data_IF_446473062539
#
_entry.id   IF_446473062539
#
_cell.length_a   1.000
_cell.length_b   1.000
_cell.length_c   1.000
_cell.angle_alpha   90.00
_cell.angle_beta   90.00
_cell.angle_gamma   90.00
#
_symmetry.space_group_name_H-M   'P 1'
#
loop_
_entity.id
_entity.type
_entity.pdbx_description
1 polymer ?
#
# COMPACT_ATOMS: atom_id res chain seq x y z
N UNK A 1 26.43 10.30 4.36
CA UNK A 1 25.71 11.00 4.51
C UNK A 1 24.61 11.47 3.41
N UNK A 2 23.54 11.93 3.78
CA UNK A 2 21.92 12.14 3.51
C UNK A 2 21.57 12.43 2.37
N UNK A 3 22.10 13.97 2.38
CA UNK A 3 21.76 14.69 1.19
C UNK A 3 22.85 14.86 -0.15
N UNK A 4 22.53 14.73 -1.41
CA UNK A 4 23.47 14.96 -2.47
C UNK A 4 23.53 16.42 -2.93
N UNK A 5 24.73 17.14 -2.79
CA UNK A 5 24.48 18.43 -3.50
C UNK A 5 24.73 18.84 -4.68
N UNK A 6 24.08 19.18 -5.65
CA UNK A 6 24.85 20.00 -6.70
C UNK A 6 25.84 20.99 -6.93
N UNK A 7 26.61 21.10 -6.25
CA UNK A 7 27.55 21.99 -5.86
C UNK A 7 27.61 23.13 -4.33
N UNK A 8 28.88 23.59 -4.22
CA UNK A 8 29.39 24.00 -3.20
C UNK A 8 28.47 24.95 -2.59
N UNK A 9 27.68 26.22 -3.25
CA UNK A 9 26.67 27.10 -3.26
C UNK A 9 24.80 26.07 -2.35
N UNK A 10 24.81 25.15 -3.23
CA UNK A 10 23.87 24.33 -1.99
C UNK A 10 23.89 23.91 -0.80
N UNK A 11 25.32 23.47 -0.76
CA UNK A 11 26.08 22.44 0.11
C UNK A 11 26.05 23.87 1.98
N UNK A 12 26.67 25.32 1.17
CA UNK A 12 26.76 25.89 2.15
C UNK A 12 25.15 26.89 2.21
N UNK A 13 24.41 26.79 1.38
CA UNK A 13 23.02 26.90 1.93
C UNK A 13 22.12 26.24 3.28
N UNK A 14 22.59 24.48 2.75
CA UNK A 14 22.05 23.66 3.80
C UNK A 14 22.92 23.43 5.09
N UNK A 15 23.83 23.97 5.21
CA UNK A 15 25.07 23.34 5.76
C UNK A 15 24.26 23.63 7.82
N UNK A 16 23.76 24.64 8.16
CA UNK A 16 22.97 24.58 9.23
C UNK A 16 22.37 23.93 9.81
N UNK A 17 21.23 23.68 8.78
CA UNK A 17 20.47 21.95 9.26
C UNK A 17 21.29 20.79 8.60
N UNK A 18 21.93 20.34 8.19
CA UNK A 18 23.38 19.54 7.98
C UNK A 18 23.86 19.32 9.19
N UNK A 19 24.57 20.40 9.82
CA UNK A 19 24.87 20.03 11.03
C UNK A 19 24.60 19.65 12.45
N UNK A 20 23.36 20.04 11.96
CA UNK A 20 22.28 18.82 13.17
C UNK A 20 22.43 17.87 12.71
N UNK A 21 22.40 17.41 12.07
CA UNK A 21 21.60 16.27 11.08
C UNK A 21 22.87 14.99 11.36
N UNK A 22 24.44 15.76 10.99
CA UNK A 22 25.83 14.83 10.45
C UNK A 22 26.26 14.44 11.97
N UNK A 23 25.84 15.25 13.00
CA UNK A 23 26.25 14.55 14.33
C UNK A 23 25.12 13.84 15.52
N UNK A 24 23.76 13.44 14.58
CA UNK A 24 23.19 12.51 15.82
C UNK A 24 23.22 11.38 15.54
N UNK A 25 22.96 10.46 17.05
CA UNK A 25 23.94 9.56 17.07
C UNK A 25 23.26 8.46 16.42
N UNK A 26 22.38 8.28 16.07
CA UNK A 26 21.85 6.98 14.66
C UNK A 26 22.50 7.03 13.63
N UNK A 27 23.57 7.94 13.51
CA UNK A 27 24.15 8.24 12.60
C UNK A 27 25.63 7.12 12.51
N UNK A 28 26.03 6.96 13.63
CA UNK A 28 27.15 6.55 14.29
C UNK A 28 27.14 4.68 13.60
N UNK A 29 28.23 4.36 12.95
CA UNK A 29 27.78 2.80 13.28
C UNK A 29 27.61 2.01 13.58
N UNK A 30 28.22 2.44 14.86
CA UNK A 30 28.08 1.50 16.45
C UNK A 30 26.77 1.85 17.01
N UNK A 31 25.70 2.08 16.69
CA UNK A 31 24.62 3.02 17.49
C UNK A 31 24.03 1.28 17.95
N UNK A 32 23.62 1.21 19.07
CA UNK A 32 22.75 0.14 19.60
C UNK A 32 21.56 0.75 20.15
N UNK A 33 20.30 -0.70 20.00
CA UNK A 33 19.05 0.26 20.88
C UNK A 33 19.38 0.50 22.31
N UNK A 34 18.16 1.29 22.58
CA UNK A 34 18.06 1.52 24.11
C UNK A 34 18.64 0.45 25.02
N UNK A 35 17.71 -0.38 24.99
CA UNK A 35 17.81 -1.63 25.79
C UNK A 35 18.98 -2.02 25.98
N UNK A 36 19.72 -1.86 25.00
CA UNK A 36 21.30 -3.02 25.11
C UNK A 36 22.00 -1.76 25.27
N UNK A 37 21.61 -0.53 25.50
CA UNK A 37 22.75 0.79 26.17
C UNK A 37 22.78 0.60 27.48
N UNK A 38 21.18 0.22 27.85
CA UNK A 38 20.62 0.59 29.66
C UNK A 38 20.76 -0.87 29.66
N UNK A 39 21.22 -2.02 28.97
CA UNK A 39 21.16 -3.36 29.93
C UNK A 39 20.00 -3.82 30.10
N UNK A 40 19.00 -3.99 30.02
CA UNK A 40 17.41 -3.62 30.07
C UNK A 40 16.73 -5.11 29.76
N UNK A 41 15.45 -5.88 30.10
CA UNK A 41 14.95 -6.70 28.80
C UNK A 41 14.41 -5.55 28.11
N UNK A 42 13.79 -5.66 26.74
CA UNK A 42 13.30 -5.17 26.03
C UNK A 42 11.30 -4.92 26.12
N UNK A 43 10.74 -4.23 26.23
CA UNK A 43 9.43 -4.67 25.94
C UNK A 43 8.53 -5.36 25.42
N UNK A 44 9.54 -6.19 23.85
CA UNK A 44 8.63 -7.39 23.41
C UNK A 44 9.19 -8.81 23.91
N UNK A 45 9.82 -8.53 24.93
CA UNK A 45 10.13 -10.20 25.55
C UNK A 45 10.06 -10.00 26.99
N UNK A 46 9.09 -10.78 27.31
CA UNK A 46 8.54 -11.00 28.30
C UNK A 46 6.70 -11.98 28.27
N UNK A 47 6.09 -12.31 29.28
CA UNK A 47 4.80 -12.36 29.40
C UNK A 47 4.11 -11.40 29.63
N UNK A 48 4.37 -10.05 29.59
CA UNK A 48 3.73 -8.91 29.43
C UNK A 48 2.38 -8.35 29.12
N UNK A 49 1.93 -7.77 29.07
CA UNK A 49 0.07 -7.86 28.15
C UNK A 49 0.66 -7.90 27.16
N UNK A 50 -0.77 -8.15 26.41
CA UNK A 50 -0.07 -7.90 25.00
C UNK A 50 -0.14 -6.80 24.28
N UNK A 51 0.85 -6.98 22.78
CA UNK A 51 1.62 -5.93 22.28
C UNK A 51 -0.05 -4.69 21.95
N UNK A 52 0.16 -3.78 22.69
CA UNK A 52 -0.49 -2.42 22.56
C UNK A 52 -0.03 -1.58 21.49
N UNK A 53 -1.01 -2.06 20.13
CA UNK A 53 -0.81 -0.69 19.20
C UNK A 53 -1.29 0.69 19.09
N UNK A 54 -1.10 1.31 18.74
CA UNK A 54 -1.53 2.68 18.59
C UNK A 54 -1.71 3.55 17.07
N UNK A 55 -2.60 4.33 17.39
CA UNK A 55 -3.39 4.53 15.75
C UNK A 55 -4.79 4.74 16.03
N UNK A 56 -5.41 4.30 14.64
CA UNK A 56 -7.24 4.20 14.53
C UNK A 56 -7.11 2.56 15.06
N UNK A 57 -8.39 2.72 16.27
CA UNK A 57 -8.56 1.52 16.25
C UNK A 57 -8.12 0.10 16.70
N UNK A 58 -6.78 0.33 17.01
CA UNK A 58 -5.43 -0.50 17.40
C UNK A 58 -6.27 -1.97 17.85
N UNK A 59 -7.31 -1.85 18.82
CA UNK A 59 -8.29 -3.33 19.06
C UNK A 59 -9.03 -3.27 18.74
N UNK A 60 -9.80 -2.82 17.39
CA UNK A 60 -11.19 -2.90 17.36
C UNK A 60 -11.23 -2.97 15.79
N UNK A 61 -10.65 -2.59 14.86
CA UNK A 61 -10.64 -2.40 13.00
C UNK A 61 -9.72 -1.60 12.72
N UNK A 62 -8.53 -2.07 12.51
CA UNK A 62 -8.00 -0.74 12.34
C UNK A 62 -7.17 -0.85 10.51
N UNK A 63 -7.13 0.86 9.62
CA UNK A 63 -7.42 1.16 9.18
C UNK A 63 -6.37 0.95 7.77
N UNK A 64 -5.83 -0.06 7.41
CA UNK A 64 -4.90 -0.49 6.37
C UNK A 64 -4.59 0.70 5.38
N UNK A 65 -4.17 2.05 5.05
CA UNK A 65 -4.28 2.68 4.22
C UNK A 65 -3.17 2.58 2.95
N UNK A 66 -1.61 1.70 3.46
CA UNK A 66 -0.83 1.56 2.56
C UNK A 66 -0.15 0.48 2.79
N UNK A 67 0.14 -0.40 1.74
CA UNK A 67 0.30 -1.83 1.51
C UNK A 67 1.47 -2.45 2.28
N UNK A 68 1.35 -3.63 2.97
CA UNK A 68 2.05 -4.29 3.70
C UNK A 68 2.51 -5.80 3.16
N UNK A 69 2.89 -5.46 2.03
CA UNK A 69 3.62 -6.50 1.18
C UNK A 69 3.73 -5.48 -0.56
N UNK A 70 4.86 -6.30 -1.15
CA UNK A 70 5.37 -5.85 -2.20
C UNK A 70 4.42 -5.54 -3.69
N UNK A 71 4.97 -4.66 -4.68
CA UNK A 71 3.95 -4.30 -5.36
C UNK A 71 3.87 -6.01 -6.17
N UNK A 72 2.81 -6.38 -6.78
CA UNK A 72 2.79 -6.85 -7.68
C UNK A 72 2.01 -6.71 -9.28
N UNK A 73 2.98 -7.42 -10.62
CA UNK A 73 2.16 -7.28 -11.05
C UNK A 73 1.62 -8.66 -11.61
N UNK A 74 0.11 -8.70 -11.81
CA UNK A 74 -0.45 -9.10 -11.43
C UNK A 74 -0.79 -10.40 -12.59
N UNK A 75 -0.68 -9.29 -14.18
CA UNK A 75 -0.93 -10.00 -15.67
C UNK A 75 0.41 -10.38 -15.71
N UNK A 76 1.93 -10.47 -15.30
CA UNK A 76 3.20 -10.45 -15.65
C UNK A 76 3.07 -11.13 -17.07
N UNK A 77 2.56 -10.27 -17.68
CA UNK A 77 2.64 -10.39 -19.66
C UNK A 77 3.95 -10.91 -19.94
N UNK A 78 5.50 -11.13 -19.83
CA UNK A 78 6.72 -11.22 -20.04
C UNK A 78 6.17 -12.82 -19.55
N UNK A 79 5.82 -13.31 -18.88
CA UNK A 79 5.51 -15.20 -18.53
C UNK A 79 4.48 -15.48 -18.68
N UNK A 80 3.70 -14.89 -18.87
CA UNK A 80 2.31 -15.65 -19.17
C UNK A 80 2.19 -15.19 -20.68
N UNK A 81 1.21 -14.20 -21.36
CA UNK A 81 0.78 -14.47 -22.72
C UNK A 81 1.29 -13.17 -23.58
N UNK A 82 3.05 -13.31 -23.27
CA UNK A 82 3.77 -13.12 -24.47
C UNK A 82 3.34 -11.54 -25.30
N UNK A 83 3.74 -11.88 -26.61
CA UNK A 83 3.07 -10.96 -27.28
C UNK A 83 2.07 -11.16 -27.70
N UNK A 84 0.95 -12.45 -27.20
CA UNK A 84 -0.12 -12.03 -27.46
C UNK A 84 -0.64 -11.42 -26.71
N UNK A 85 -0.67 -10.68 -26.02
CA UNK A 85 -0.99 -9.57 -24.58
C UNK A 85 -1.00 -7.82 -25.19
N UNK A 86 -0.64 -7.94 -26.60
CA UNK A 86 -0.17 -6.58 -27.39
C UNK A 86 -1.75 -6.60 -27.79
N UNK A 87 -2.71 -7.02 -28.43
CA UNK A 87 -3.95 -7.08 -28.89
C UNK A 87 -4.71 -7.59 -28.22
N UNK A 88 -4.66 -8.34 -27.16
CA UNK A 88 -5.68 -9.06 -26.07
C UNK A 88 -6.58 -7.96 -25.31
N UNK A 89 -7.49 -8.22 -25.56
CA UNK A 89 -8.51 -7.52 -24.46
C UNK A 89 -8.20 -8.73 -22.81
N UNK A 90 -8.01 -7.39 -21.58
CA UNK A 90 -8.11 -7.89 -20.74
C UNK A 90 -9.43 -8.05 -19.47
N UNK A 91 -10.01 -8.53 -18.74
CA UNK A 91 -10.34 -8.10 -17.50
C UNK A 91 -9.74 -8.87 -16.26
N UNK A 92 -9.56 -7.30 -15.29
CA UNK A 92 -8.20 -7.77 -13.97
C UNK A 92 -9.50 -7.34 -12.99
N UNK A 93 -9.12 -8.28 -11.83
CA UNK A 93 -9.74 -8.01 -10.36
C UNK A 93 -8.92 -7.90 -9.12
N UNK A 94 -9.12 -7.13 -8.75
CA UNK A 94 -8.43 -6.63 -7.07
C UNK A 94 -9.52 -6.77 -6.20
N UNK A 95 -9.89 -7.40 -5.77
CA UNK A 95 -11.19 -8.34 -5.04
C UNK A 95 -10.76 -7.80 -3.70
N UNK A 96 -9.94 -7.31 -2.76
CA UNK A 96 -10.14 -6.74 -1.64
C UNK A 96 -8.79 -5.90 -1.70
N UNK A 97 -8.19 -4.55 -2.38
CA UNK A 97 -7.10 -4.14 -2.20
C UNK A 97 -7.64 -2.99 -1.36
N UNK A 98 -6.44 -2.51 -0.49
CA UNK A 98 -5.99 -1.70 0.35
C UNK A 98 -5.31 -0.44 -0.05
N UNK A 99 -4.95 -1.16 -1.00
CA UNK A 99 -4.16 0.58 -2.11
C UNK A 99 -4.15 0.23 -3.48
N UNK A 100 -3.31 1.32 -4.34
CA UNK A 100 -3.26 0.96 -5.61
C UNK A 100 -2.35 0.16 -6.39
N UNK A 101 -1.15 -0.06 -5.23
CA UNK A 101 0.11 -0.70 -6.07
C UNK A 101 -0.08 -1.88 -6.63
N UNK A 102 -0.67 -2.42 -6.75
CA UNK A 102 -1.03 -3.70 -7.28
C UNK A 102 -1.80 -3.61 -9.14
N UNK A 103 -2.34 -2.56 -8.70
CA UNK A 103 -3.29 -2.20 -9.98
C UNK A 103 -2.11 -1.23 -10.36
N UNK A 104 -1.37 -0.43 -10.32
CA UNK A 104 -0.45 0.65 -10.83
C UNK A 104 0.58 -0.08 -11.66
N UNK A 105 1.29 -1.57 -10.81
CA UNK A 105 1.99 -2.47 -11.40
C UNK A 105 1.70 -3.04 -12.41
N UNK A 106 0.49 -3.38 -12.81
CA UNK A 106 -0.03 -4.50 -13.46
C UNK A 106 -0.21 -3.62 -14.62
N UNK A 107 -0.55 -2.10 -14.71
CA UNK A 107 -1.01 -1.66 -15.77
C UNK A 107 0.55 -1.27 -16.65
N UNK A 108 1.40 -0.41 -15.82
CA UNK A 108 2.94 -0.44 -15.91
C UNK A 108 3.28 -1.55 -16.65
N UNK A 109 3.16 -2.83 -16.60
CA UNK A 109 3.59 -3.94 -17.28
C UNK A 109 3.06 -4.34 -18.56
N UNK A 110 2.18 -3.02 -18.98
CA UNK A 110 1.29 -3.93 -19.91
C UNK A 110 2.69 -3.42 -21.51
N UNK A 111 2.41 -3.88 -22.96
CA UNK A 111 2.80 -4.17 -23.54
C UNK A 111 3.25 -2.67 -23.99
N UNK A 112 4.39 -1.51 -24.34
CA UNK A 112 4.39 -0.05 -24.96
C UNK A 112 3.12 -0.06 -26.60
N UNK A 113 3.01 -1.13 -26.63
CA UNK A 113 2.38 -0.97 -27.63
C UNK A 113 0.62 -1.03 -28.10
N UNK A 114 0.18 -1.50 -26.47
CA UNK A 114 -0.96 -2.33 -26.04
C UNK A 114 -1.74 -1.06 -26.96
N UNK A 115 -3.31 -2.41 -27.41
CA UNK A 115 -3.81 -1.88 -28.21
C UNK A 115 -5.46 -2.84 -28.23
N UNK A 116 -5.36 -3.38 -26.70
CA UNK A 116 -6.07 -3.97 -26.48
C UNK A 116 -7.36 -2.95 -25.43
N UNK A 117 -8.79 -3.80 -25.22
CA UNK A 117 -9.36 -2.83 -23.82
C UNK A 117 -8.88 -3.86 -22.74
N UNK A 118 -8.33 -2.82 -21.84
CA UNK A 118 -8.42 -3.45 -20.56
C UNK A 118 -9.85 -3.09 -19.45
N UNK A 119 -10.52 -3.69 -18.81
CA UNK A 119 -11.54 -3.75 -18.22
C UNK A 119 -11.03 -4.42 -16.65
N UNK A 120 -10.96 -3.27 -15.69
CA UNK A 120 -10.82 -3.46 -14.27
C UNK A 120 -11.74 -3.39 -13.18
N UNK A 121 -12.04 -4.14 -12.20
CA UNK A 121 -12.68 -4.38 -11.36
C UNK A 121 -11.93 -4.22 -9.97
N UNK A 122 -11.86 -3.19 -9.11
CA UNK A 122 -11.26 -2.72 -8.13
C UNK A 122 -11.83 -2.29 -6.66
N UNK A 123 -11.77 -3.16 -6.13
CA UNK A 123 -13.19 -3.55 -4.56
C UNK A 123 -12.25 -3.69 -3.85
N UNK A 124 -12.44 -2.51 -2.60
CA UNK A 124 -12.58 -3.07 -0.98
C UNK A 124 -13.96 -2.76 -0.03
N UNK A 125 -14.18 -3.43 1.03
CA UNK A 125 -15.19 -3.39 1.86
C UNK A 125 -15.11 -1.93 2.36
N UNK A 126 -13.94 -1.55 2.90
CA UNK A 126 -13.92 -0.54 3.83
C UNK A 126 -14.17 0.92 3.32
N UNK A 127 -14.95 2.07 3.88
CA UNK A 127 -15.38 2.70 2.89
C UNK A 127 -14.24 3.86 2.60
N UNK A 128 -13.62 3.77 3.93
CA UNK A 128 -12.66 5.24 4.30
C UNK A 128 -11.77 4.65 3.22
N UNK A 129 -11.32 3.18 2.63
CA UNK A 129 -10.01 2.96 2.01
C UNK A 129 -10.42 2.71 0.30
N UNK A 130 -11.60 2.62 0.43
CA UNK A 130 -12.00 2.60 -1.53
C UNK A 130 -13.05 3.89 -1.78
N UNK A 131 -12.98 4.67 -0.49
CA UNK A 131 -13.18 6.20 -1.33
C UNK A 131 -11.79 7.04 -1.16
N UNK A 132 -10.54 6.85 -0.72
CA UNK A 132 -9.88 7.26 -0.82
C UNK A 132 -8.50 6.89 -1.86
N UNK A 133 -8.74 5.63 -2.30
CA UNK A 133 -8.43 5.36 -3.36
C UNK A 133 -9.10 5.46 -4.76
N UNK A 134 -10.45 5.93 -4.54
CA UNK A 134 -10.97 6.59 -5.54
C UNK A 134 -10.59 7.93 -5.62
N UNK A 135 -10.36 9.61 -4.76
CA UNK A 135 -9.56 10.74 -5.07
C UNK A 135 -8.10 9.68 -5.46
N UNK A 136 -7.48 9.19 -4.93
CA UNK A 136 -6.22 9.25 -5.05
C UNK A 136 -6.05 8.58 -6.93
N UNK A 137 -7.15 7.62 -7.37
CA UNK A 137 -6.89 7.41 -8.91
C UNK A 137 -7.55 8.48 -9.86
N UNK A 138 -8.37 9.56 -8.97
CA UNK A 138 -9.28 10.58 -9.96
C UNK A 138 -7.90 11.52 -9.47
N UNK A 139 -7.02 11.92 -9.27
CA UNK A 139 -6.17 12.74 -9.23
C UNK A 139 -4.97 12.18 -10.53
N UNK A 140 -4.40 11.36 -10.48
CA UNK A 140 -3.61 10.68 -11.91
C UNK A 140 -4.81 10.62 -12.82
N UNK A 141 -5.78 10.20 -13.02
CA UNK A 141 -6.22 9.71 -14.18
C UNK A 141 -7.05 11.12 -14.92
N UNK A 142 -7.61 12.65 -13.77
CA UNK A 142 -8.14 13.31 -14.77
C UNK A 142 -7.15 14.30 -15.87
N UNK A 143 -7.53 14.63 -16.50
CA UNK A 143 -7.23 15.56 -17.32
C UNK A 143 -6.64 16.95 -17.25
N UNK A 144 -7.02 17.83 -16.33
CA UNK A 144 -7.03 18.82 -16.01
C UNK A 144 -5.95 19.60 -15.04
N UNK A 145 -4.57 18.25 -14.85
CA UNK A 145 -3.52 18.65 -14.43
C UNK A 145 -2.83 17.78 -15.38
N UNK A 146 -1.39 18.64 -15.21
CA UNK A 146 -0.35 17.58 -16.16
C UNK A 146 0.15 16.32 -15.52
N UNK A 147 0.51 15.67 -16.12
CA UNK A 147 1.19 14.35 -15.50
C UNK A 147 1.46 14.40 -14.24
N UNK A 148 2.78 15.08 -14.43
CA UNK A 148 4.00 15.01 -13.92
C UNK A 148 3.00 15.60 -12.44
N UNK A 149 3.13 16.51 -12.26
CA UNK A 149 1.70 17.30 -10.99
C UNK A 149 0.81 16.80 -10.70
N UNK A 150 -0.09 15.84 -11.40
CA UNK A 150 -0.79 14.89 -11.12
C UNK A 150 0.00 13.60 -9.85
N UNK A 151 1.00 12.76 -10.78
CA UNK A 151 1.80 12.21 -9.95
C UNK A 151 2.34 12.56 -8.72
N UNK A 152 2.67 13.45 -8.51
CA UNK A 152 3.44 14.10 -6.87
C UNK A 152 2.21 14.39 -6.17
N UNK A 153 1.21 15.07 -6.63
CA UNK A 153 -0.18 15.31 -5.64
C UNK A 153 -0.61 13.94 -5.56
N UNK A 154 -0.95 13.10 -6.30
CA UNK A 154 -1.17 11.56 -5.65
C UNK A 154 -0.07 10.40 -4.68
N UNK A 155 1.21 11.08 -4.85
CA UNK A 155 1.86 10.54 -3.99
C UNK A 155 1.90 10.93 -2.61
N UNK A 156 1.70 12.34 -2.60
CA UNK A 156 1.52 12.92 -1.23
C UNK A 156 0.24 12.60 -0.66
N UNK A 157 -0.81 12.52 -1.36
CA UNK A 157 -2.38 12.22 -1.12
C UNK A 157 -2.16 11.19 -0.24
N UNK A 158 -0.97 9.70 -1.03
CA UNK A 158 -0.94 8.54 -0.47
C UNK A 158 -0.31 8.28 0.65
N UNK A 159 0.57 9.26 0.70
CA UNK A 159 1.98 9.00 1.99
C UNK A 159 2.27 9.89 2.81
N UNK A 160 1.98 11.38 2.56
CA UNK A 160 2.25 12.62 3.22
C UNK A 160 1.56 12.58 4.37
N UNK A 161 1.33 13.04 5.50
CA UNK A 161 0.56 13.34 6.76
C UNK A 161 0.07 15.18 5.99
N UNK A 162 1.22 15.69 5.59
CA UNK A 162 1.48 17.28 6.16
C UNK A 162 0.97 17.22 3.99
N UNK A 163 0.19 18.34 4.21
CA UNK A 163 0.00 19.24 2.34
C UNK A 163 0.43 20.80 2.53
N UNK A 164 0.42 21.17 1.49
CA UNK A 164 0.54 22.53 1.07
C UNK A 164 -0.82 22.95 0.90
N UNK A 165 -1.32 24.14 1.35
CA UNK A 165 -2.55 25.35 1.00
C UNK A 165 -3.09 24.66 -0.12
N UNK A 166 -2.44 24.55 -1.50
CA UNK A 166 -2.29 23.94 -2.62
C UNK A 166 -2.73 22.90 -3.16
N UNK A 167 -2.44 21.54 -2.41
CA UNK A 167 -2.47 20.67 -2.26
C UNK A 167 -3.98 20.31 -1.77
N UNK A 168 -4.45 20.81 -0.29
CA UNK A 168 -5.41 20.78 0.45
C UNK A 168 -6.71 21.30 -0.75
N UNK A 169 -6.53 22.31 -1.27
CA UNK A 169 -7.65 22.81 -1.98
C UNK A 169 -7.58 21.96 -2.92
N UNK A 170 -6.57 21.39 -3.59
CA UNK A 170 -6.95 20.51 -4.73
C UNK A 170 -7.71 19.13 -4.27
N UNK A 171 -7.31 18.51 -3.18
CA UNK A 171 -7.72 17.54 -2.32
C UNK A 171 -9.53 17.48 -2.16
N UNK A 172 -9.86 18.87 -1.75
CA UNK A 172 -11.05 19.88 -1.87
C UNK A 172 -11.80 19.77 -3.10
N UNK A 173 -11.01 20.17 -4.09
CA UNK A 173 -11.99 20.33 -5.42
C UNK A 173 -11.97 18.83 -6.24
N UNK A 174 -11.39 17.92 -5.95
CA UNK A 174 -11.38 16.42 -5.65
C UNK A 174 -12.52 15.84 -5.55
N UNK A 175 -13.03 15.77 -4.03
CA UNK A 175 -13.89 15.64 -3.13
C UNK A 175 -15.45 16.68 -3.67
N UNK A 176 -15.50 17.66 -3.82
CA UNK A 176 -16.57 18.45 -4.58
C UNK A 176 -16.94 17.87 -6.01
N UNK A 177 -15.76 17.01 -6.70
CA UNK A 177 -15.76 16.49 -8.09
C UNK A 177 -17.05 15.33 -7.98
N UNK A 178 -15.87 14.45 -7.09
CA UNK A 178 -16.30 13.08 -6.71
C UNK A 178 -17.80 12.84 -6.38
N UNK A 179 -17.85 13.87 -5.46
CA UNK A 179 -19.05 13.71 -4.16
C UNK A 179 -20.56 15.08 -4.49
N UNK A 180 -20.13 15.62 -5.45
CA UNK A 180 -20.96 17.32 -5.91
C UNK A 180 -22.19 16.43 -5.76
N UNK A 181 -23.20 17.18 -6.12
CA UNK A 181 -24.43 17.59 -6.55
C UNK A 181 -25.36 16.80 -7.31
N UNK A 182 -25.00 15.02 -7.05
CA UNK A 182 -25.93 14.21 -8.91
C UNK A 182 -25.12 12.76 -8.50
N UNK A 183 -24.06 12.64 -7.34
CA UNK A 183 -24.11 11.42 -7.55
C UNK A 183 -24.46 10.33 -6.06
N UNK A 184 -25.27 11.49 -4.93
CA UNK A 184 -25.86 10.82 -4.05
C UNK A 184 -27.04 11.42 -4.42
N UNK A 185 -28.11 10.63 -4.20
CA UNK A 185 -29.65 11.11 -4.87
C UNK A 185 -29.91 10.39 -3.04
N UNK A 186 -31.29 11.28 -2.64
CA UNK A 186 -32.06 11.21 -1.47
C UNK A 186 -32.59 9.38 -1.87
N UNK A 187 -32.46 8.24 -1.27
CA UNK A 187 -33.06 7.26 -0.87
C UNK A 187 -32.89 6.37 -2.02
N UNK A 188 -31.34 6.31 -2.50
CA UNK A 188 -30.28 5.39 -3.10
C UNK A 188 -29.91 4.26 -1.93
N UNK A 189 -29.77 2.97 -2.09
CA UNK A 189 -28.92 2.38 -1.65
C UNK A 189 -27.45 1.82 -1.91
N UNK A 190 -27.37 2.65 -3.56
CA UNK A 190 -26.10 2.87 -4.22
C UNK A 190 -25.79 3.70 -4.91
N UNK A 191 -24.90 4.52 -4.47
CA UNK A 191 -24.18 5.95 -5.42
C UNK A 191 -23.42 5.20 -6.44
N UNK A 192 -23.71 5.24 -7.82
CA UNK A 192 -23.56 4.75 -8.88
C UNK A 192 -22.49 6.28 -9.25
N UNK A 193 -21.73 6.15 -10.53
CA UNK A 193 -20.89 7.31 -11.19
C UNK A 193 -20.02 7.15 -12.22
N UNK A 194 -19.70 7.55 -13.17
CA UNK A 194 -18.74 7.37 -13.60
C UNK A 194 -17.70 9.20 -14.59
N UNK A 195 -16.57 8.96 -14.42
CA UNK A 195 -16.02 10.26 -14.72
C UNK A 195 -14.76 9.98 -16.25
N UNK A 196 -15.04 10.65 -17.54
CA UNK A 196 -14.22 10.21 -17.98
C UNK A 196 -12.03 10.48 -17.54
N UNK A 197 -11.79 9.72 -18.22
CA UNK A 197 -9.98 9.51 -17.70
C UNK A 197 -9.41 10.63 -18.70
N UNK A 198 -8.27 11.09 -18.57
CA UNK A 198 -7.38 11.38 -19.66
C UNK A 198 -7.47 10.61 -20.97
N UNK A 199 -7.76 9.15 -20.82
CA UNK A 199 -7.86 8.52 -22.18
C UNK A 199 -9.08 7.89 -22.82
N UNK A 200 -8.57 6.89 -23.78
CA UNK A 200 -10.31 6.81 -24.07
C UNK A 200 -10.98 6.20 -23.03
N UNK A 201 -10.68 5.74 -21.82
CA UNK A 201 -11.53 4.80 -21.05
C UNK A 201 -11.87 5.58 -19.59
N UNK A 202 -12.89 5.18 -19.02
CA UNK A 202 -13.77 6.27 -17.68
C UNK A 202 -13.40 5.21 -16.47
N UNK A 203 -13.70 6.11 -15.50
CA UNK A 203 -13.29 5.86 -14.05
C UNK A 203 -14.40 5.81 -13.17
N UNK A 204 -15.42 4.37 -13.38
CA UNK A 204 -16.89 3.98 -12.88
C UNK A 204 -16.88 3.80 -11.43
N UNK A 205 -17.63 4.25 -10.28
CA UNK A 205 -18.22 4.24 -8.94
C UNK A 205 -19.19 3.13 -8.87
N UNK A 206 -19.04 2.56 -7.85
CA UNK A 206 -19.99 1.71 -7.05
C UNK A 206 -20.06 1.59 -5.40
N UNK A 207 -20.79 2.42 -5.16
CA UNK A 207 -20.38 2.53 -3.00
C UNK A 207 -21.95 3.02 -2.69
N UNK A 208 -22.22 2.10 -1.64
CA UNK A 208 -22.91 1.65 -0.53
C UNK A 208 -23.40 3.76 -0.05
N UNK A 209 -24.20 4.56 -0.44
CA UNK A 209 -24.29 5.50 0.20
C UNK A 209 -24.43 6.12 1.69
N UNK A 210 -24.72 5.24 2.49
CA UNK A 210 -24.65 5.45 3.95
C UNK A 210 -23.07 5.30 4.39
N UNK A 211 -22.37 4.36 3.66
CA UNK A 211 -20.94 4.04 4.57
C UNK A 211 -20.10 5.24 3.97
N UNK A 212 -20.69 5.96 2.80
CA UNK A 212 -19.85 7.14 2.22
C UNK A 212 -19.66 8.17 3.20
N UNK A 213 -21.08 8.37 4.05
CA UNK A 213 -21.23 9.89 5.13
C UNK A 213 -19.61 9.41 5.99
N UNK A 214 -19.33 8.70 6.88
CA UNK A 214 -18.59 8.30 7.23
C UNK A 214 -17.29 8.55 6.52
N UNK A 215 -17.10 8.53 5.54
CA UNK A 215 -16.01 9.04 4.31
C UNK A 215 -16.07 10.59 4.71
N UNK A 216 -17.19 11.28 3.94
CA UNK A 216 -17.00 12.20 4.12
C UNK A 216 -17.05 13.33 4.56
N UNK A 217 -17.12 12.94 6.52
CA UNK A 217 -16.79 13.33 6.88
C UNK A 217 -15.19 14.01 7.48
N UNK A 218 -14.20 13.35 6.89
CA UNK A 218 -12.89 13.51 6.79
C UNK A 218 -12.70 14.29 6.54
N UNK A 219 -12.94 14.77 4.83
CA UNK A 219 -12.68 15.95 3.75
C UNK A 219 -13.25 17.14 4.20
N UNK A 220 -14.28 16.77 5.05
CA UNK A 220 -14.85 18.41 5.54
C UNK A 220 -14.87 18.90 7.00
N UNK A 221 -13.96 17.95 7.88
CA UNK A 221 -13.41 18.36 9.25
C UNK A 221 -12.64 19.33 9.06
N UNK A 222 -13.10 20.51 10.83
CA UNK A 222 -12.43 21.64 10.49
C UNK A 222 -11.05 21.54 11.77
N UNK A 223 -10.14 20.44 11.95
CA UNK A 223 -9.22 20.32 13.23
C UNK A 223 -8.32 20.85 12.33
N UNK A 224 -7.46 21.47 13.65
CA UNK A 224 -6.48 21.84 12.89
C UNK A 224 -5.47 21.43 12.59
N UNK A 225 -4.32 21.42 11.77
CA UNK A 225 -3.07 20.73 11.38
C UNK A 225 -1.98 20.25 13.03
N UNK A 226 -1.96 21.36 13.88
CA UNK A 226 -1.04 21.02 15.16
C UNK A 226 -1.77 19.59 15.62
N UNK A 227 -3.07 19.87 15.71
CA UNK A 227 -4.11 18.53 16.64
C UNK A 227 -4.01 17.19 15.83
N UNK A 228 -3.76 17.10 14.78
CA UNK A 228 -3.54 15.94 13.47
C UNK A 228 -2.49 15.52 13.90
N UNK A 229 -1.67 16.67 13.27
CA UNK A 229 0.39 16.32 13.74
C UNK A 229 0.40 15.66 14.83
N UNK A 230 0.12 16.32 15.98
CA UNK A 230 0.07 15.41 17.67
C UNK A 230 -0.63 14.29 17.81
N UNK A 231 -1.93 13.98 17.22
CA UNK A 231 -2.19 12.75 16.74
C UNK A 231 -1.49 11.22 16.14
N UNK A 232 -0.69 12.06 15.35
CA UNK A 232 0.14 11.19 14.04
C UNK A 232 1.16 10.86 15.04
N UNK A 233 2.32 12.14 15.89
CA UNK A 233 3.24 11.57 16.71
C UNK A 233 2.79 11.12 18.05
N UNK A 234 1.83 10.83 18.52
CA UNK A 234 1.37 9.94 19.58
C UNK A 234 0.87 8.60 19.20
N UNK A 235 0.77 8.64 18.07
CA UNK A 235 1.05 7.09 17.37
C UNK A 235 1.98 6.63 17.07
N UNK A 236 2.87 7.23 16.53
CA UNK A 236 4.07 6.32 15.56
C UNK A 236 5.08 6.72 16.48
N UNK A 237 5.50 7.79 17.64
CA UNK A 237 6.33 7.82 18.29
C UNK A 237 5.82 7.44 19.84
N UNK A 238 5.02 6.73 19.91
CA UNK A 238 4.57 6.79 21.72
C UNK A 238 5.62 6.40 22.28
N UNK A 239 5.94 7.19 23.87
CA UNK A 239 7.02 6.10 24.24
C UNK A 239 7.06 4.88 24.45
N UNK A 240 6.11 4.09 24.97
CA UNK A 240 6.35 2.41 24.95
C UNK A 240 6.54 2.02 24.06
N UNK A 241 6.53 2.56 22.73
CA UNK A 241 6.84 1.59 21.71
C UNK A 241 8.82 2.10 21.41
N UNK A 242 9.36 2.70 21.81
CA UNK A 242 10.52 3.23 21.70
C UNK A 242 11.77 1.52 21.73
N UNK A 243 10.96 0.46 22.38
CA UNK A 243 12.05 -0.90 21.80
C UNK A 243 11.35 -1.24 20.57
N UNK A 244 10.34 -0.95 20.52
CA UNK A 244 9.95 -1.88 18.79
C UNK A 244 9.99 -0.92 17.95
N UNK A 245 10.49 0.47 17.79
CA UNK A 245 11.25 1.31 17.13
C UNK A 245 12.71 1.21 16.66
N UNK A 246 13.56 1.04 18.17
CA UNK A 246 14.56 0.74 18.16
C UNK A 246 15.08 -0.75 17.54
N UNK A 247 14.36 -1.83 17.72
CA UNK A 247 14.25 -3.32 17.00
C UNK A 247 14.31 -2.96 14.88
N UNK A 248 13.35 -2.09 14.85
CA UNK A 248 13.88 -1.42 13.98
C UNK A 248 14.46 -1.01 12.78
N UNK A 249 15.11 -0.09 13.71
CA UNK A 249 16.28 1.10 13.58
C UNK A 249 17.41 -0.20 13.85
N UNK A 250 17.42 -0.54 14.41
CA UNK A 250 18.85 -1.70 14.38
C UNK A 250 19.34 -2.94 13.05
N UNK A 251 18.29 -2.89 12.23
CA UNK A 251 18.77 -3.80 11.03
C UNK A 251 18.72 -2.54 9.77
N UNK A 252 18.68 -1.23 10.41
CA UNK A 252 18.89 -0.18 8.91
C UNK A 252 20.39 0.19 9.29
N UNK A 253 20.65 0.50 7.74
CA UNK A 253 22.06 1.23 8.12
C UNK A 253 22.12 2.91 8.72
N UNK A 254 23.26 3.12 8.88
CA UNK A 254 22.88 4.93 9.54
C UNK A 254 22.05 5.74 8.89
N UNK A 255 22.45 5.89 7.18
CA UNK A 255 21.46 6.78 6.70
C UNK A 255 19.98 6.70 6.74
N UNK A 256 19.56 5.55 6.45
CA UNK A 256 18.47 4.67 6.42
C UNK A 256 17.96 5.18 7.97
N UNK A 257 18.18 4.88 8.82
CA UNK A 257 18.00 5.11 10.43
C UNK A 257 16.98 6.53 10.33
N UNK A 258 18.41 7.60 10.18
CA UNK A 258 17.67 8.92 10.19
C UNK A 258 16.75 9.28 9.01
N UNK A 259 17.01 8.63 7.81
CA UNK A 259 15.63 9.17 6.87
C UNK A 259 14.36 8.41 7.38
N UNK A 260 14.48 7.02 8.27
CA UNK A 260 12.79 6.48 8.53
C UNK A 260 12.57 7.43 9.94
N UNK A 261 13.34 7.96 10.80
CA UNK A 261 13.08 8.74 11.91
C UNK A 261 12.89 10.48 11.66
N UNK A 262 13.22 11.04 10.09
CA UNK A 262 12.65 12.30 9.31
C UNK A 262 11.41 11.70 9.16
N UNK A 263 10.79 10.97 8.42
CA UNK A 263 9.80 10.58 7.90
C UNK A 263 9.17 10.80 8.70
N UNK A 264 8.85 9.49 10.07
CA UNK A 264 7.82 9.12 10.92
C UNK A 264 7.76 10.95 12.07
N UNK A 265 8.95 11.61 12.03
CA UNK A 265 8.66 13.30 12.60
C UNK A 265 8.16 13.91 11.94
N UNK A 266 8.47 14.38 10.48
CA UNK A 266 7.73 15.22 9.48
C UNK A 266 6.30 14.42 8.83
N UNK A 267 6.33 13.32 9.05
CA UNK A 267 5.20 12.36 8.39
C UNK A 267 4.98 12.77 7.24
N UNK A 268 6.22 13.28 6.40
CA UNK A 268 5.99 13.75 4.40
C UNK A 268 7.28 12.69 4.38
N UNK A 269 6.22 12.40 2.72
CA UNK A 269 7.31 11.35 1.91
C UNK A 269 7.79 12.22 1.05
N UNK A 270 8.84 12.44 1.19
CA UNK A 270 10.00 13.42 0.38
C UNK A 270 11.78 12.82 0.66
N UNK A 271 12.79 14.03 -0.44
CA UNK A 271 13.91 13.78 -0.19
C UNK A 271 14.28 14.64 1.24
N UNK A 272 15.10 14.10 1.98
CA UNK A 272 15.83 14.39 3.17
C UNK A 272 15.88 16.00 3.44
N UNK A 273 16.26 16.59 2.19
CA UNK A 273 16.77 18.08 2.34
C UNK A 273 15.83 18.79 1.86
N UNK A 274 14.57 18.10 1.79
CA UNK A 274 13.09 18.65 1.27
C UNK A 274 12.67 20.16 2.42
N UNK A 275 12.10 21.40 2.25
CA UNK A 275 11.81 22.28 3.14
C UNK A 275 10.15 21.57 3.27
N UNK A 276 9.92 21.13 4.41
CA UNK A 276 8.25 21.00 4.97
C UNK A 276 7.73 21.87 5.73
N UNK A 277 8.52 23.10 5.92
CA UNK A 277 7.68 24.15 6.63
C UNK A 277 6.72 25.14 6.00
N UNK A 278 6.76 25.07 4.92
CA UNK A 278 4.99 25.28 3.62
C UNK A 278 3.88 24.37 4.18
N UNK A 279 4.02 23.08 4.39
CA UNK A 279 3.35 21.72 4.82
C UNK A 279 2.17 22.42 5.96
N UNK A 280 1.75 22.88 5.89
CA UNK A 280 0.94 23.68 7.03
C UNK A 280 -1.03 22.79 6.89
N UNK A 281 -1.51 21.74 5.80
CA UNK A 281 -2.56 21.10 6.27
C UNK A 281 -2.42 19.71 6.06
N UNK A 282 -2.94 19.52 7.46
CA UNK A 282 -3.73 18.00 7.34
C UNK A 282 -3.90 17.10 5.88
N UNK A 283 -3.28 16.07 6.00
CA UNK A 283 -3.60 15.23 4.60
C UNK A 283 -5.24 14.82 5.27
N UNK A 284 -6.25 15.28 5.36
CA UNK A 284 -7.27 14.76 5.31
C UNK A 284 -7.83 13.01 4.51
N UNK A 285 -7.16 12.39 4.53
CA UNK A 285 -6.68 10.88 3.38
C UNK A 285 -6.51 10.34 4.80
N UNK A 286 -5.41 10.68 5.66
CA UNK A 286 -4.38 10.11 6.41
C UNK A 286 -5.06 10.13 7.87
N UNK A 287 -5.95 11.09 8.26
CA UNK A 287 -6.68 11.52 9.71
C UNK A 287 -8.07 11.18 9.34
N UNK A 288 -8.67 10.57 10.55
CA UNK A 288 -10.40 10.47 10.64
C UNK A 288 -11.18 12.10 10.55
N UNK A 289 -12.52 11.85 10.85
CA UNK A 289 -12.87 13.01 10.77
C UNK A 289 -12.86 13.92 12.25
N UNK A 290 -12.59 13.01 13.15
CA UNK A 290 -12.13 14.16 14.76
C UNK A 290 -10.59 14.22 14.83
N UNK A 291 -9.59 14.21 13.26
CA UNK A 291 -8.40 13.90 13.00
C UNK A 291 -7.27 12.98 13.83
N UNK A 292 -7.90 12.23 14.29
CA UNK A 292 -7.19 10.66 14.42
C UNK A 292 -6.51 10.02 13.52
N UNK A 293 -4.96 9.39 13.79
CA UNK A 293 -4.13 9.16 12.61
C UNK A 293 -4.85 7.35 12.24
N UNK A 294 -5.00 7.56 11.04
CA UNK A 294 -6.10 6.30 10.47
C UNK A 294 -4.81 5.15 10.77
N UNK A 295 -3.86 5.25 10.31
CA UNK A 295 -2.67 4.06 9.67
C UNK A 295 -2.24 3.36 11.78
N UNK A 296 -1.45 2.04 11.80
CA UNK A 296 -0.69 1.83 12.94
C UNK A 296 0.62 2.43 12.99
N UNK A 297 1.06 2.47 14.36
CA UNK A 297 2.21 3.00 14.88
C UNK A 297 3.51 2.36 13.57
N UNK A 298 3.36 1.00 13.62
CA UNK A 298 4.11 0.32 12.59
C UNK A 298 3.94 0.06 11.27
N UNK A 299 3.37 1.39 11.06
CA UNK A 299 3.12 1.32 9.22
C UNK A 299 4.40 2.18 8.36
N UNK A 300 4.52 1.52 6.90
CA UNK A 300 5.70 2.23 6.54
C UNK A 300 5.37 1.69 5.06
N UNK A 301 5.43 2.95 4.26
CA UNK A 301 5.00 2.87 2.90
C UNK A 301 6.22 2.34 2.15
N UNK A 302 7.18 1.56 2.72
CA UNK A 302 8.34 1.13 1.60
C UNK A 302 7.95 -0.25 2.10
N UNK A 303 7.09 -1.28 2.57
CA UNK A 303 6.95 -1.89 2.54
C UNK A 303 5.73 -2.68 1.17
N UNK A 304 5.28 -1.47 0.63
CA UNK A 304 4.32 -1.20 -0.66
C UNK A 304 5.68 -1.44 -1.84
N UNK A 305 6.81 -1.36 -1.72
CA UNK A 305 7.33 -1.17 -2.65
C UNK A 305 8.98 -2.41 -2.67
N UNK A 306 9.04 -2.45 -4.45
CA UNK A 306 10.63 -3.24 -4.10
C UNK A 306 11.80 -1.97 -3.64
N UNK A 307 12.11 -2.30 -2.56
CA UNK A 307 13.22 -1.97 -1.89
C UNK A 307 14.81 -1.61 -2.93
N UNK A 308 15.03 -2.23 -3.69
CA UNK A 308 15.52 -2.47 -5.34
C UNK A 308 15.26 -1.90 -6.31
N UNK A 309 13.96 -1.55 -6.65
CA UNK A 309 13.51 -0.35 -7.65
C UNK A 309 13.47 0.70 -6.87
N UNK A 310 13.39 1.18 -5.68
CA UNK A 310 13.16 2.20 -5.29
C UNK A 310 15.06 3.48 -4.78
N UNK A 311 15.30 2.26 -4.69
CA UNK A 311 16.64 2.66 -4.73
C UNK A 311 17.89 2.53 -6.34
N UNK A 312 17.29 2.25 -7.18
CA UNK A 312 17.29 2.75 -8.92
C UNK A 312 16.63 3.74 -9.52
N UNK A 313 15.10 3.73 -8.82
CA UNK A 313 15.03 5.37 -9.08
C UNK A 313 15.47 6.28 -8.39
N UNK A 314 15.57 6.05 -6.99
CA UNK A 314 16.40 7.38 -6.75
C UNK A 314 17.37 7.79 -6.91
N UNK A 315 18.37 6.89 -7.40
CA UNK A 315 19.53 6.90 -8.21
C UNK A 315 19.50 7.61 -9.32
N UNK A 316 18.70 7.37 -10.43
CA UNK A 316 18.25 7.88 -11.92
C UNK A 316 17.91 9.56 -11.51
N UNK A 317 17.27 9.37 -10.44
CA UNK A 317 16.92 11.41 -10.11
C UNK A 317 17.88 11.93 -9.23
N UNK A 318 18.92 11.24 -8.87
CA UNK A 318 20.57 11.68 -7.87
C UNK A 318 20.24 11.69 -6.55
N UNK A 319 19.03 10.78 -6.37
CA UNK A 319 18.97 10.71 -4.32
C UNK A 319 20.03 9.89 -3.89
N UNK A 320 20.91 10.24 -2.93
CA UNK A 320 21.57 9.78 -1.83
C UNK A 320 20.75 8.16 -2.08
N UNK A 321 21.50 6.90 -1.98
CA UNK A 321 20.75 5.43 -1.25
C UNK A 321 20.53 5.92 0.23
N UNK A 322 21.35 6.68 0.27
CA UNK A 322 21.19 6.85 1.89
C UNK A 322 19.46 7.09 2.63
N UNK A 323 19.20 8.37 1.77
CA UNK A 323 18.40 9.10 1.84
C UNK A 323 16.90 8.09 0.92
N UNK A 324 16.90 7.08 1.62
CA UNK A 324 15.47 5.77 1.12
C UNK A 324 13.87 6.64 0.92
N UNK A 325 13.57 7.43 1.92
CA UNK A 325 12.78 7.79 1.34
C UNK A 325 12.88 8.79 0.41
N UNK A 326 13.21 9.21 0.04
CA UNK A 326 13.96 9.86 -0.96
C UNK A 326 13.98 9.42 -2.37
N UNK A 327 14.62 8.59 -2.04
CA UNK A 327 14.15 7.37 -3.02
C UNK A 327 12.75 6.79 -3.73
N UNK A 328 12.33 6.53 -2.30
CA UNK A 328 10.80 6.97 -2.53
C UNK A 328 9.92 6.83 -3.18
N UNK A 329 9.76 8.18 -2.63
CA UNK A 329 9.23 9.80 -3.12
C UNK A 329 9.03 9.56 -4.85
N UNK A 330 10.67 9.50 -5.40
CA UNK A 330 11.01 9.26 -6.81
C UNK A 330 10.59 8.32 -7.30
N UNK A 331 10.52 7.01 -7.07
CA UNK A 331 10.08 5.77 -7.40
C UNK A 331 8.81 5.73 -7.34
N UNK A 332 7.81 6.21 -6.30
CA UNK A 332 6.46 5.79 -6.43
C UNK A 332 6.05 7.21 -7.45
N UNK A 333 6.63 8.19 -7.27
CA UNK A 333 5.97 9.28 -8.69
C UNK A 333 6.42 8.95 -9.84
N UNK A 334 7.90 8.03 -10.63
CA UNK A 334 7.73 7.29 -11.36
C UNK A 334 6.62 6.42 -11.71
N UNK A 335 6.23 5.96 -11.06
CA UNK A 335 5.34 4.71 -11.60
C UNK A 335 4.03 5.03 -11.37
N UNK A 336 3.65 6.27 -10.90
CA UNK A 336 2.28 6.89 -11.12
C UNK A 336 2.11 7.80 -12.60
N UNK A 337 3.51 8.84 -12.64
CA UNK A 337 3.36 8.88 -13.89
C UNK A 337 3.13 8.13 -15.59
N UNK A 338 4.08 6.74 -14.87
CA UNK A 338 3.82 6.14 -16.23
C UNK A 338 2.57 5.43 -16.23
N UNK A 339 2.20 5.39 -15.13
CA UNK A 339 0.54 4.56 -14.87
C UNK A 339 -0.66 5.34 -15.54
N UNK A 340 -0.17 7.05 -15.28
CA UNK A 340 -1.11 8.07 -16.01
C UNK A 340 -1.10 7.98 -17.49
N UNK A 341 0.46 7.89 -17.84
CA UNK A 341 0.41 7.96 -19.20
C UNK A 341 0.16 6.64 -20.32
N UNK A 342 0.12 5.51 -19.47
CA UNK A 342 -0.67 4.14 -20.01
C UNK A 342 -2.12 4.43 -20.12
N UNK A 343 -2.55 5.04 -19.03
CA UNK A 343 -4.16 5.49 -19.05
C UNK A 343 -4.37 6.52 -20.17
N UNK A 344 -3.88 7.60 -20.20
CA UNK A 344 -3.91 8.08 -21.48
C UNK A 344 -3.57 7.84 -22.41
N UNK A 345 -3.18 6.66 -23.24
CA UNK A 345 -2.76 6.09 -24.29
C UNK A 345 -3.88 5.00 -24.42
N UNK A 346 -4.31 4.14 -23.94
CA UNK A 346 -5.31 2.60 -23.83
C UNK A 346 -6.22 2.61 -23.38
N UNK A 347 -6.82 1.89 -23.78
CA UNK A 347 -8.26 2.16 -23.60
C UNK A 347 -8.52 1.25 -22.27
N UNK A 348 -8.47 2.01 -21.05
CA UNK A 348 -8.59 1.05 -19.43
C UNK A 348 -9.86 1.96 -18.71
N UNK A 349 -10.73 0.93 -18.57
CA UNK A 349 -11.58 1.43 -17.66
C UNK A 349 -11.43 0.45 -16.37
N UNK A 350 -11.77 1.62 -15.59
CA UNK A 350 -11.69 0.59 -13.84
C UNK A 350 -12.90 0.84 -13.47
N UNK A 351 -13.47 0.05 -12.54
CA UNK A 351 -14.64 0.13 -11.92
C UNK A 351 -14.50 -0.09 -9.80
N UNK A 352 -14.35 0.79 -9.57
CA UNK A 352 -14.13 0.90 -8.06
C UNK A 352 -16.03 0.34 -7.75
N UNK A 353 -15.30 -0.21 -7.00
CA UNK A 353 -16.53 -1.05 -6.00
C UNK A 353 -16.31 -0.67 -4.05
N UNK A 354 -17.51 -0.45 -3.50
CA UNK A 354 -17.14 -0.74 -2.49
C UNK A 354 -17.60 -1.51 -1.26
N UNK A 355 -17.81 -3.06 -1.61
CA UNK A 355 -18.54 -4.13 -1.06
C UNK A 355 -17.55 -5.00 -0.50
N UNK A 356 -18.47 -6.19 0.56
CA UNK A 356 -17.97 -6.83 1.31
C UNK A 356 -17.18 -7.73 -0.51
N UNK A 357 -15.88 -8.58 -0.82
CA UNK A 357 -15.61 -9.31 -1.65
C UNK A 357 -16.73 -10.61 -2.13
N UNK A 358 -16.95 -11.24 -0.89
CA UNK A 358 -17.83 -12.47 -1.41
C UNK A 358 -19.60 -12.10 -1.91
N UNK A 359 -19.70 -10.89 -1.51
CA UNK A 359 -20.89 -10.10 -2.54
C UNK A 359 -20.84 -10.01 -3.86
N UNK A 360 -19.53 -9.07 -3.79
CA UNK A 360 -19.12 -8.76 -5.82
C UNK A 360 -18.92 -9.80 -6.07
N UNK A 361 -18.19 -11.50 -5.74
CA UNK A 361 -18.38 -12.96 -6.24
C UNK A 361 -19.60 -13.14 -6.85
N UNK A 362 -20.82 -12.86 -6.34
CA UNK A 362 -22.11 -13.12 -6.28
C UNK A 362 -22.91 -12.64 -7.52
N UNK A 363 -22.69 -10.67 -7.07
CA UNK A 363 -23.45 -10.21 -7.74
C UNK A 363 -22.60 -9.99 -9.31
N UNK A 364 -21.81 -9.93 -10.05
CA UNK A 364 -21.02 -10.36 -11.12
C UNK A 364 -21.72 -11.82 -12.05
N UNK A 365 -22.10 -12.76 -11.65
CA UNK A 365 -22.80 -13.56 -12.63
C UNK A 365 -24.04 -13.05 -12.73
N UNK A 366 -24.68 -11.92 -12.00
CA UNK A 366 -26.30 -11.13 -12.35
C UNK A 366 -26.22 -9.93 -12.77
N UNK A 367 -24.80 -9.90 -13.78
CA UNK A 367 -25.02 -8.58 -14.43
C UNK A 367 -24.85 -7.25 -13.44
N UNK A 368 -25.02 -7.58 -12.44
CA UNK A 368 -25.04 -5.90 -11.86
C UNK A 368 -23.68 -5.33 -11.59
N UNK A 369 -22.64 -5.87 -11.94
CA UNK A 369 -21.58 -5.15 -12.03
C UNK A 369 -20.94 -5.57 -13.30
N UNK A 370 -21.13 -4.75 -14.28
CA UNK A 370 -20.92 -4.47 -16.09
C UNK A 370 -19.37 -3.44 -16.19
N UNK A 371 -18.88 -4.05 -16.95
CA UNK A 371 -18.76 -5.64 -18.18
C UNK A 371 -18.48 -7.01 -17.61
N UNK A 372 -18.57 -6.82 -16.27
CA UNK A 372 -17.92 -8.26 -15.78
C UNK A 372 -19.25 -8.93 -15.90
N UNK A 373 -18.63 -10.50 -16.14
CA UNK A 373 -19.79 -11.86 -16.10
C UNK A 373 -19.28 -13.02 -15.44
N UNK A 374 -20.04 -13.98 -15.58
CA UNK A 374 -19.32 -15.19 -15.08
C UNK A 374 -18.06 -15.45 -15.83
N UNK A 375 -16.80 -16.27 -15.71
CA UNK A 375 -16.12 -16.50 -16.42
C UNK A 375 -15.07 -15.90 -16.95
N UNK A 376 -14.76 -14.21 -16.46
CA UNK A 376 -14.79 -13.19 -17.82
C UNK A 376 -13.13 -12.77 -16.82
N UNK A 377 -12.42 -13.27 -16.01
CA UNK A 377 -11.54 -12.18 -15.36
C UNK A 377 -9.99 -13.25 -16.09
N UNK A 378 -9.34 -12.58 -16.55
CA UNK A 378 -7.90 -13.25 -17.05
C UNK A 378 -7.09 -12.94 -15.63
N UNK A 379 -7.17 -12.19 -14.53
CA UNK A 379 -6.52 -12.29 -13.09
C UNK A 379 -7.70 -11.87 -12.27
N UNK A 380 -7.31 -12.12 -10.69
CA UNK A 380 -8.22 -11.94 -9.91
C UNK A 380 -7.05 -12.42 -8.69
N UNK A 381 -7.35 -10.57 -7.76
CA UNK A 381 -6.03 -11.06 -6.90
C UNK A 381 -6.90 -10.65 -5.78
N UNK A 382 -6.84 -11.51 -4.55
CA UNK A 382 -8.06 -11.23 -3.57
C UNK A 382 -7.16 -11.03 -1.81
N UNK A 383 -6.02 -10.36 -2.19
CA UNK A 383 -4.96 -9.70 -0.95
C UNK A 383 -4.87 -11.04 -0.09
N UNK A 384 -4.71 -10.57 1.08
CA UNK A 384 -5.47 -11.68 1.98
C UNK A 384 -6.49 -12.13 2.82
N UNK A 385 -7.56 -12.59 1.95
CA UNK A 385 -8.72 -12.14 2.10
C UNK A 385 -8.67 -13.99 2.60
N UNK A 386 -7.82 -14.67 2.60
CA UNK A 386 -7.81 -16.16 2.64
C UNK A 386 -7.75 -16.34 4.15
N UNK A 387 -6.51 -15.07 5.06
CA UNK A 387 -6.49 -15.45 6.04
C UNK A 387 -8.14 -15.00 7.01
N UNK A 388 -8.99 -14.62 6.39
CA UNK A 388 -10.06 -14.37 7.03
C UNK A 388 -11.21 -14.90 6.95
N UNK A 389 -11.54 -15.40 5.85
CA UNK A 389 -12.81 -16.13 5.31
C UNK A 389 -12.14 -17.62 5.00
N UNK A 390 -10.94 -17.76 5.19
CA UNK A 390 -10.29 -19.47 4.54
C UNK A 390 -10.14 -19.60 3.07
N UNK A 391 -9.01 -20.37 2.95
CA UNK A 391 -8.69 -20.69 1.28
C UNK A 391 -9.69 -21.05 0.57
N UNK A 392 -10.86 -22.18 1.22
CA UNK A 392 -11.56 -22.63 0.46
C UNK A 392 -12.66 -21.78 0.13
N UNK A 393 -12.91 -20.72 0.71
CA UNK A 393 -14.37 -20.10 0.72
C UNK A 393 -13.67 -18.91 -0.48
N UNK A 394 -12.84 -18.70 -0.58
CA UNK A 394 -12.05 -17.88 -1.65
C UNK A 394 -12.30 -18.33 -3.00
N UNK A 395 -11.84 -19.61 -2.92
CA UNK A 395 -11.82 -20.82 -4.29
C UNK A 395 -13.11 -20.46 -4.76
N UNK A 396 -14.18 -21.29 -3.79
CA UNK A 396 -15.31 -21.12 -4.24
C UNK A 396 -16.00 -20.04 -5.07
N UNK A 397 -16.01 -18.90 -4.38
CA UNK A 397 -16.28 -17.30 -4.82
C UNK A 397 -15.64 -17.04 -5.72
N UNK A 398 -14.38 -17.27 -5.97
CA UNK A 398 -13.93 -16.67 -7.14
C UNK A 398 -12.97 -17.08 -8.67
N UNK A 399 -12.84 -18.67 -7.94
CA UNK A 399 -12.33 -19.36 -9.37
C UNK A 399 -13.09 -19.90 -10.41
N UNK A 400 -14.65 -19.64 -10.22
CA UNK A 400 -15.95 -19.85 -10.79
C UNK A 400 -15.64 -18.48 -12.02
N UNK A 401 -15.18 -17.24 -11.97
CA UNK A 401 -15.29 -16.09 -12.33
C UNK A 401 -13.93 -16.03 -13.37
N UNK A 402 -12.78 -16.76 -13.06
CA UNK A 402 -11.78 -17.06 -14.08
C UNK A 402 -12.27 -17.42 -15.59
N UNK A 403 -11.34 -16.62 -16.16
CA UNK A 403 -11.80 -16.87 -17.82
C UNK A 403 -11.08 -18.44 -18.04
N UNK A 404 -11.97 -19.11 -18.28
CA UNK A 404 -11.85 -20.45 -19.05
C UNK A 404 -11.05 -20.22 -20.51
N UNK A 405 -10.69 -19.73 -21.29
CA UNK A 405 -10.16 -19.21 -22.28
C UNK A 405 -8.89 -19.13 -22.16
N UNK A 406 -8.46 -18.53 -21.66
CA UNK A 406 -7.47 -17.74 -20.76
C UNK A 406 -6.58 -18.79 -20.60
N UNK A 407 -5.52 -19.80 -20.66
CA UNK A 407 -5.05 -21.06 -20.56
C UNK A 407 -4.24 -20.05 -19.11
N UNK A 408 -3.54 -18.66 -19.15
CA UNK A 408 -2.80 -18.41 -17.90
C UNK A 408 -3.81 -17.72 -17.03
N UNK A 409 -5.31 -17.48 -17.36
CA UNK A 409 -6.17 -17.13 -16.18
C UNK A 409 -5.84 -17.50 -14.72
N UNK A 410 -5.75 -16.76 -13.91
CA UNK A 410 -4.92 -17.32 -12.62
C UNK A 410 -5.49 -16.58 -11.13
N UNK A 411 -5.57 -17.27 -9.90
CA UNK A 411 -6.36 -16.33 -8.90
C UNK A 411 -5.32 -16.52 -8.12
N UNK A 412 -4.55 -15.11 -7.66
CA UNK A 412 -3.67 -14.42 -6.52
C UNK A 412 -3.75 -14.58 -5.13
N UNK A 413 -3.58 -15.32 -4.30
CA UNK A 413 -3.80 -14.98 -2.92
C UNK A 413 -2.70 -15.28 -2.28
N UNK A 414 -2.59 -14.44 -0.72
CA UNK A 414 -1.37 -14.74 -0.21
C UNK A 414 -1.80 -14.66 1.28
N UNK A 415 -0.61 -15.25 2.56
CA UNK A 415 -1.40 -15.30 3.58
C UNK A 415 -0.34 -14.29 4.44
N UNK A 416 -0.85 -13.53 5.33
CA UNK A 416 -0.08 -12.90 6.07
C UNK A 416 -0.66 -13.23 7.83
N UNK A 417 -1.76 -12.95 8.42
CA UNK A 417 -2.44 -13.16 9.39
C UNK A 417 -2.74 -14.55 9.63
N UNK A 418 -2.42 -15.80 8.73
CA UNK A 418 -3.09 -16.91 9.30
C UNK A 418 -2.43 -17.34 10.56
N UNK A 419 -1.19 -17.32 10.70
CA UNK A 419 -0.74 -17.92 12.09
C UNK A 419 -1.50 -17.04 13.36
N UNK A 420 -2.02 -16.19 13.48
CA UNK A 420 -2.87 -16.02 14.35
C UNK A 420 -4.00 -16.61 14.67
N UNK A 421 -4.71 -17.06 13.39
CA UNK A 421 -5.99 -17.83 14.11
C UNK A 421 -5.89 -19.34 13.63
N UNK A 422 -4.76 -19.98 13.40
CA UNK A 422 -4.32 -21.21 13.46
C UNK A 422 -4.14 -21.87 14.85
N UNK A 423 -4.67 -23.25 15.39
CA UNK A 423 -4.30 -23.70 16.40
C UNK A 423 -2.95 -24.28 16.56
N UNK A 424 -1.82 -23.94 17.20
CA UNK A 424 -0.20 -24.02 17.32
C UNK A 424 0.36 -23.44 15.87
N UNK A 425 0.00 -22.12 15.33
CA UNK A 425 0.23 -21.37 14.86
C UNK A 425 1.12 -20.33 14.90
N UNK A 426 0.70 -20.06 16.41
CA UNK A 426 1.50 -19.06 17.14
C UNK A 426 2.75 -19.37 17.58
N UNK A 427 3.73 -19.04 17.51
CA UNK A 427 5.22 -19.26 17.97
C UNK A 427 5.02 -18.73 19.24
N UNK A 428 4.63 -20.21 20.14
CA UNK A 428 5.21 -19.57 21.42
C UNK A 428 6.65 -19.11 21.85
N UNK A 429 6.42 -18.10 22.07
CA UNK A 429 8.62 -17.96 21.90
C UNK A 429 8.77 -18.37 23.85
N UNK A 430 9.08 -20.14 23.14
CA UNK A 430 10.09 -20.32 24.30
C UNK A 430 11.38 -20.55 24.02
N UNK A 431 12.34 -19.39 24.65
CA UNK A 431 13.34 -18.70 24.50
C UNK A 431 14.74 -19.64 24.04
N UNK A 432 14.71 -19.89 23.07
CA UNK A 432 16.31 -19.96 22.79
C UNK A 432 15.95 -21.61 21.57
N UNK A 433 16.36 -21.56 20.53
CA UNK A 433 16.39 -22.25 19.34
C UNK A 433 16.64 -21.52 17.89
N UNK A 434 17.58 -21.72 17.52
CA UNK A 434 17.53 -20.93 16.21
C UNK A 434 17.19 -22.50 15.21
N UNK A 435 17.24 -23.61 15.46
CA UNK A 435 16.72 -24.81 14.92
C UNK A 435 15.69 -25.50 15.38
N UNK A 436 14.96 -24.96 16.01
CA UNK A 436 13.30 -24.70 16.09
C UNK A 436 12.82 -23.97 14.96
N UNK A 437 12.95 -22.73 14.90
CA UNK A 437 12.60 -22.04 13.74
C UNK A 437 12.46 -22.32 12.36
N UNK A 438 13.81 -23.46 11.64
CA UNK A 438 13.34 -23.96 10.72
C UNK A 438 12.86 -25.40 10.74
N UNK A 439 12.36 -25.79 11.73
CA UNK A 439 11.76 -27.22 11.70
C UNK A 439 9.95 -26.57 11.75
N UNK A 440 9.61 -25.59 12.69
CA UNK A 440 8.14 -25.29 12.49
C UNK A 440 7.77 -24.39 11.36
N UNK A 441 8.78 -23.60 10.23
CA UNK A 441 8.66 -23.39 8.84
C UNK A 441 8.49 -24.44 8.18
N UNK A 442 9.20 -25.24 8.17
CA UNK A 442 9.27 -26.59 7.34
C UNK A 442 7.84 -27.64 7.60
N UNK A 443 7.59 -27.45 9.07
CA UNK A 443 6.38 -28.70 9.53
C UNK A 443 4.93 -27.48 8.95
N UNK A 444 4.54 -26.34 8.80
CA UNK A 444 3.72 -25.53 8.41
C UNK A 444 3.92 -25.78 6.84
N UNK A 445 5.05 -25.64 6.18
CA UNK A 445 4.87 -25.95 4.55
C UNK A 445 4.33 -27.02 4.25
N UNK A 446 4.95 -27.84 4.76
CA UNK A 446 4.05 -29.53 5.08
C UNK A 446 2.68 -29.13 5.36
N UNK A 447 2.04 -29.09 6.30
CA UNK A 447 0.61 -28.67 6.85
C UNK A 447 0.09 -27.52 5.14
N UNK A 448 0.50 -26.99 4.91
CA UNK A 448 0.06 -25.89 3.79
C UNK A 448 -0.11 -27.33 2.58
N UNK A 449 1.18 -27.91 2.52
CA UNK A 449 1.21 -28.88 1.15
C UNK A 449 0.18 -30.02 1.16
N UNK A 450 0.43 -30.51 2.40
CA UNK A 450 -0.71 -31.79 2.52
C UNK A 450 -1.71 -31.79 2.71
N UNK A 451 -2.36 -30.73 2.52
CA UNK A 451 -3.75 -30.21 2.73
C UNK A 451 -4.35 -30.16 1.18
N UNK A 452 -3.50 -29.69 0.32
CA UNK A 452 -4.22 -29.60 -0.47
C UNK A 452 -3.68 -30.53 -2.51
N UNK A 453 -2.78 -31.62 -1.69
CA UNK A 453 -2.98 -32.65 -2.44
C UNK A 453 -3.08 -34.07 -1.85
N UNK A 454 -3.67 -35.39 -2.17
CA UNK A 454 -3.28 -36.23 -1.90
C UNK A 454 -2.34 -37.14 -1.94
N UNK A 455 -1.82 -37.52 -0.99
CA UNK A 455 -0.10 -38.13 -0.65
C UNK A 455 -0.23 -39.20 -1.90
N UNK A 456 0.62 -38.95 -2.94
CA UNK A 456 1.48 -39.77 -3.62
C UNK A 456 2.45 -39.52 -4.93
N UNK A 457 3.18 -38.80 -4.05
CA UNK A 457 4.17 -38.02 -4.97
C UNK A 457 5.21 -36.98 -3.82
N UNK A 458 6.82 -37.78 -3.56
CA UNK A 458 7.89 -37.10 -3.10
C UNK A 458 8.58 -37.33 -1.94
N UNK A 459 9.17 -38.19 -2.29
CA UNK A 459 10.20 -38.35 -1.20
C UNK A 459 11.50 -37.62 -0.78
N UNK A 460 11.89 -36.59 0.22
CA UNK A 460 12.13 -35.58 0.54
C UNK A 460 13.82 -35.83 1.05
N UNK A 461 14.46 -36.75 0.26
CA UNK A 461 15.65 -37.34 0.86
C UNK A 461 16.93 -36.57 0.48
N UNK A 462 17.08 -35.33 -0.55
CA UNK A 462 18.02 -35.05 -1.48
C UNK A 462 18.76 -33.74 -1.03
N UNK A 463 18.16 -32.90 0.14
CA UNK A 463 18.47 -31.89 0.53
C UNK A 463 19.62 -31.70 1.78
N UNK A 464 20.48 -32.88 1.50
CA UNK A 464 21.55 -33.02 2.27
C UNK A 464 23.10 -32.92 1.81
N UNK A 465 23.68 -31.98 1.26
CA UNK A 465 24.79 -31.72 0.82
C UNK A 465 24.85 -30.09 -0.03
N UNK A 466 25.30 -29.38 0.94
CA UNK A 466 26.70 -28.99 0.70
C UNK A 466 26.96 -27.72 1.95
N UNK A 467 27.68 -28.33 2.44
CA UNK A 467 28.46 -27.26 3.34
C UNK A 467 30.01 -27.81 3.91
N UNK A 468 30.71 -27.39 3.33
CA UNK A 468 32.55 -27.68 3.86
C UNK A 468 32.90 -25.96 3.48
#
# INVERSE_FOLDING_TARGET
MLVKYCGKACQLAHWSKHRQDCRHPQLKADWQPAWVTENRSPAFIGGGPPITQFGRRANQNATYVWGNVTAIDCLNVARNEGSAARSADFKLCFAASGDIRNLVQTINGLPSDYSGKCDILFNDKNSIVANRNWIILYTLLQPTIPIPGAADLAAHFMYSAALSPVASAHLNRCVSILYGQQIIQDGQTFAMGSLPTRGEGALHMMAITEEMKDFLRMPLSTYKFEDAMKSMHSAMLHPSRVDYRDRHLDGLTPGHRMAWTRHTQTGVLGPHSADTTHLIEPNRLLFDADGEWLTLDNANPLQGWDVSAVLASGQRHGINPQDIYGCLFFHVKDEFEEFARRIERFNINIHLTQLDARVVSRMIPQDFIKPFSSGCFDRIETSNLADYIGPTDVIDCWAPLLNRRNKHATLLMYFMNWHVRQPGGRFEDRAGNIRDRQGVMEKTAAALVGTLFPSTMYNLKYCKRIST
#
